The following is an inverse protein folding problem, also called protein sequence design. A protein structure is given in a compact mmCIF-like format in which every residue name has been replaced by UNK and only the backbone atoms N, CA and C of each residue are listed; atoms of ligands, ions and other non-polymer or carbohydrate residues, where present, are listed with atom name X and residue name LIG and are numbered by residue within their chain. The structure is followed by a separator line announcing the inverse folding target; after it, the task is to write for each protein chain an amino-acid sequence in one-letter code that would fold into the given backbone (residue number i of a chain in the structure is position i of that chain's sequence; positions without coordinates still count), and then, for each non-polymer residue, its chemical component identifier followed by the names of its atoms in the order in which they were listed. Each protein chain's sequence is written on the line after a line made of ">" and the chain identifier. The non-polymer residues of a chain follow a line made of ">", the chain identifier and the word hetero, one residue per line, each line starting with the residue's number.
data_IF_211388456840
#
_entry.id   IF_211388456840
#
_cell.length_a   1.000
_cell.length_b   1.000
_cell.length_c   1.000
_cell.angle_alpha   90.00
_cell.angle_beta   90.00
_cell.angle_gamma   90.00
#
_symmetry.space_group_name_H-M   'P 1'
#
loop_
_entity.id
_entity.type
_entity.pdbx_description
1 polymer ?
#
# COMPACT_ATOMS: atom_id res chain seq x y z
N UNK A 1 2.72 3.24 8.29
CA UNK A 1 3.38 4.36 6.84
C UNK A 1 3.79 5.22 7.55
N UNK A 2 4.25 5.04 9.14
CA UNK A 2 5.68 5.66 9.47
C UNK A 2 7.00 5.73 8.68
N UNK A 3 7.81 6.73 7.96
CA UNK A 3 7.64 8.15 8.94
C UNK A 3 6.72 8.95 8.45
N UNK A 4 5.69 8.71 6.49
CA UNK A 4 5.52 9.40 5.74
C UNK A 4 4.09 9.72 6.22
N UNK A 5 3.45 8.69 6.64
CA UNK A 5 1.66 8.87 7.28
C UNK A 5 1.68 8.49 9.27
N UNK A 6 1.09 9.41 9.68
CA UNK A 6 1.28 9.61 10.79
C UNK A 6 -0.35 9.23 11.74
N UNK A 7 -0.66 8.29 12.28
CA UNK A 7 -1.46 8.46 13.52
C UNK A 7 -1.65 9.44 13.32
N UNK A 8 -3.32 10.33 13.47
CA UNK A 8 -3.70 11.29 13.62
C UNK A 8 -4.18 12.28 11.83
N UNK A 9 -3.48 11.85 11.25
CA UNK A 9 -3.38 12.18 9.58
C UNK A 9 -4.96 11.54 8.91
N UNK A 10 -5.54 12.46 8.50
CA UNK A 10 -6.90 12.25 7.66
C UNK A 10 -6.20 12.60 5.89
N UNK A 11 -6.41 11.24 5.46
CA UNK A 11 -5.45 11.22 3.65
C UNK A 11 -7.30 11.58 3.10
N UNK A 12 -6.83 11.84 2.01
CA UNK A 12 -8.35 12.07 0.73
C UNK A 12 -7.75 11.43 0.18
N UNK A 13 -9.13 10.07 -0.50
CA UNK A 13 -8.80 9.32 -1.19
C UNK A 13 -9.51 9.81 -2.55
N UNK A 14 -8.74 9.63 -3.74
CA UNK A 14 -8.86 9.63 -5.19
C UNK A 14 -9.23 8.33 -5.32
N UNK A 15 -10.12 8.02 -6.75
CA UNK A 15 -10.83 7.11 -7.21
C UNK A 15 -9.34 6.63 -8.22
N UNK A 16 -8.80 5.50 -8.25
CA UNK A 16 -8.07 5.24 -9.64
C UNK A 16 -8.08 5.28 -10.43
N UNK A 17 -8.78 5.26 -11.54
CA UNK A 17 -9.33 5.48 -12.95
C UNK A 17 -9.60 7.01 -13.02
N UNK A 18 -9.24 8.28 -12.17
CA UNK A 18 -9.50 9.40 -12.14
C UNK A 18 -7.81 10.12 -12.21
N UNK A 19 -6.60 9.13 -11.42
CA UNK A 19 -5.27 9.75 -10.89
C UNK A 19 -4.19 8.78 -11.60
N UNK A 20 -4.74 8.14 -11.96
CA UNK A 20 -3.78 7.12 -12.72
C UNK A 20 -3.16 6.25 -10.88
N UNK A 21 -2.23 4.82 -11.29
CA UNK A 21 -1.83 4.72 -10.05
C UNK A 21 -0.06 4.62 -10.50
N UNK A 22 1.04 5.00 -9.76
CA UNK A 22 2.24 5.47 -9.63
C UNK A 22 3.27 4.38 -9.25
N UNK A 23 3.58 3.29 -9.10
CA UNK A 23 4.35 2.75 -8.69
C UNK A 23 5.71 3.24 -7.64
N UNK A 24 6.23 2.65 -6.52
CA UNK A 24 7.36 2.66 -6.10
C UNK A 24 8.63 3.18 -7.22
N UNK A 25 8.44 2.05 -7.48
CA UNK A 25 9.19 2.07 -9.00
C UNK A 25 9.69 2.60 -10.37
N UNK A 26 8.42 3.05 -10.53
CA UNK A 26 7.86 4.02 -11.81
C UNK A 26 7.66 5.39 -11.13
N UNK A 27 7.72 5.56 -9.68
CA UNK A 27 8.17 7.35 -9.54
C UNK A 27 9.16 7.16 -9.20
N UNK A 28 10.28 6.50 -8.69
CA UNK A 28 11.88 6.06 -9.02
C UNK A 28 12.64 6.85 -10.20
N UNK A 29 12.27 6.49 -11.36
CA UNK A 29 12.23 6.24 -12.64
C UNK A 29 12.02 7.90 -12.79
N UNK A 30 10.62 8.49 -12.72
CA UNK A 30 10.18 9.51 -13.34
C UNK A 30 10.49 10.69 -12.19
N UNK A 31 11.17 10.62 -10.72
CA UNK A 31 11.31 11.57 -9.83
C UNK A 31 9.67 11.76 -9.27
N UNK A 32 8.74 10.83 -9.39
CA UNK A 32 7.51 11.14 -8.57
C UNK A 32 7.19 10.65 -7.05
N UNK A 33 7.22 11.62 -6.64
CA UNK A 33 6.86 11.60 -4.91
C UNK A 33 5.65 11.82 -4.37
N UNK A 34 5.15 10.93 -3.46
CA UNK A 34 3.96 11.00 -2.58
C UNK A 34 4.28 10.76 -0.55
N UNK A 35 4.20 11.64 -0.23
CA UNK A 35 3.99 11.69 1.43
C UNK A 35 5.59 11.38 1.62
N UNK A 36 6.75 12.17 0.91
CA UNK A 36 8.09 12.09 1.20
C UNK A 36 8.64 10.54 0.96
N UNK A 37 7.85 9.73 -0.31
CA UNK A 37 8.86 9.19 -1.09
C UNK A 37 8.17 8.72 -2.37
N UNK A 38 8.87 8.00 -3.25
CA UNK A 38 8.61 7.42 -4.37
C UNK A 38 6.91 6.42 -4.57
N UNK A 39 6.26 7.16 -5.47
CA UNK A 39 5.05 6.53 -6.14
C UNK A 39 3.70 6.81 -5.54
N UNK A 40 3.21 6.52 -5.09
CA UNK A 40 1.64 6.42 -4.64
C UNK A 40 1.55 5.77 -3.34
N UNK A 41 0.95 5.91 -2.26
CA UNK A 41 0.25 5.23 -1.58
C UNK A 41 -1.01 5.32 -1.83
N UNK A 42 -1.81 4.03 -1.34
CA UNK A 42 -3.29 3.01 -2.04
C UNK A 42 -3.87 2.59 -0.65
N UNK A 43 -5.41 2.54 -0.61
CA UNK A 43 -5.86 2.25 0.31
C UNK A 43 -6.49 0.87 -0.36
N UNK A 44 -6.39 -0.02 0.12
CA UNK A 44 -7.39 -1.15 -0.32
C UNK A 44 -7.93 -2.48 0.74
N UNK A 45 -8.52 -3.18 0.07
CA UNK A 45 -9.12 -4.03 1.07
C UNK A 45 -7.98 -5.49 0.65
N UNK A 46 -7.79 -6.13 1.66
CA UNK A 46 -6.55 -7.53 1.58
C UNK A 46 -7.35 -8.38 0.79
N UNK A 47 -7.17 -9.37 0.03
CA UNK A 47 -8.07 -10.19 -0.77
C UNK A 47 -9.21 -9.61 -1.26
N UNK A 48 -9.42 -8.59 -1.26
CA UNK A 48 -10.69 -8.26 -1.26
C UNK A 48 -11.65 -7.86 -0.43
N UNK A 49 -10.94 -8.44 0.87
CA UNK A 49 -12.46 -8.49 2.19
C UNK A 49 -11.33 -7.86 3.92
N UNK A 50 -12.06 -8.03 4.15
CA UNK A 50 -11.57 -7.70 5.91
C UNK A 50 -11.67 -6.07 6.00
N UNK A 51 -10.33 -5.34 6.86
CA UNK A 51 -10.22 -4.44 7.50
C UNK A 51 -9.18 -3.49 5.98
N UNK A 52 -9.78 -2.64 5.43
CA UNK A 52 -8.78 -1.82 4.66
C UNK A 52 -7.81 -1.69 5.16
N UNK A 53 -6.55 -1.56 4.12
CA UNK A 53 -5.15 -1.30 4.46
C UNK A 53 -4.73 0.03 3.82
N UNK A 54 -3.87 0.76 4.12
CA UNK A 54 -3.24 1.72 3.75
C UNK A 54 -1.31 1.46 3.92
N UNK A 55 -0.94 1.31 2.28
CA UNK A 55 0.71 0.93 2.02
C UNK A 55 0.53 1.36 0.58
N UNK A 56 2.31 1.64 0.42
CA UNK A 56 2.68 2.36 -0.69
C UNK A 56 2.38 0.84 -1.70
N UNK A 57 2.54 1.27 -2.78
CA UNK A 57 2.66 0.53 -3.73
C UNK A 57 4.02 0.11 -4.33
N UNK A 58 4.69 -0.73 -4.34
CA UNK A 58 6.05 -0.81 -4.47
C UNK A 58 6.81 -0.94 -5.65
N UNK A 59 5.57 -1.81 -6.64
CA UNK A 59 5.67 -2.75 -7.88
C UNK A 59 4.61 -3.01 -8.18
N UNK A 60 4.37 -3.14 -9.65
CA UNK A 60 3.25 -4.07 -9.93
C UNK A 60 3.90 -5.59 -11.02
N UNK A 61 3.13 -6.72 -10.27
CA UNK A 61 3.73 -7.89 -11.04
C UNK A 61 2.62 -8.70 -11.37
N UNK A 62 3.21 -9.59 -12.55
CA UNK A 62 2.70 -10.60 -13.48
C UNK A 62 2.49 -11.87 -12.56
N UNK A 63 1.34 -12.42 -12.87
CA UNK A 63 1.46 -13.93 -12.44
C UNK A 63 2.59 -14.66 -12.37
N UNK A 64 3.11 -15.73 -11.45
CA UNK A 64 4.73 -16.34 -11.74
C UNK A 64 5.91 -15.32 -11.63
N UNK A 65 5.83 -14.30 -11.84
CA UNK A 65 6.86 -13.40 -11.28
C UNK A 65 7.22 -13.62 -9.91
N UNK A 66 8.60 -13.20 -9.15
CA UNK A 66 8.81 -12.86 -8.11
C UNK A 66 8.31 -11.75 -7.29
N UNK A 67 7.80 -11.85 -6.08
CA UNK A 67 7.76 -10.60 -5.45
C UNK A 67 8.86 -10.14 -4.61
N UNK A 68 8.78 -8.68 -5.00
CA UNK A 68 9.69 -7.35 -4.81
C UNK A 68 9.51 -7.45 -3.76
N UNK A 69 10.61 -6.78 -2.64
CA UNK A 69 11.16 -6.13 -1.57
C UNK A 69 11.73 -5.24 -1.54
N UNK A 70 11.03 -3.82 -0.99
CA UNK A 70 11.74 -2.80 -0.97
C UNK A 70 12.44 -2.70 0.43
N UNK A 71 13.69 -2.41 -0.21
CA UNK A 71 14.89 -2.26 0.66
C UNK A 71 15.95 -2.00 0.41
N UNK A 72 16.51 -0.40 1.60
CA UNK A 72 17.51 0.35 1.79
C UNK A 72 17.25 1.30 0.17
N UNK A 73 16.07 1.38 -0.63
CA UNK A 73 16.20 2.28 -1.44
C UNK A 73 15.91 1.32 -2.92
N UNK A 74 15.88 0.16 -3.10
CA UNK A 74 16.37 -0.75 -3.78
C UNK A 74 15.28 -1.94 -3.83
N UNK A 75 14.32 -2.39 -5.22
CA UNK A 75 14.18 -3.18 -4.79
C UNK A 75 14.78 -4.89 -5.70
N UNK A 76 14.89 -5.84 -4.12
CA UNK A 76 15.38 -7.14 -4.50
C UNK A 76 13.81 -7.84 -4.40
N UNK A 77 14.63 -9.27 -5.10
CA UNK A 77 13.45 -10.20 -5.46
C UNK A 77 13.15 -11.50 -4.39
N UNK A 78 11.95 -11.62 -3.87
CA UNK A 78 12.25 -13.33 -2.76
C UNK A 78 11.84 -14.05 -3.48
N UNK A 79 12.10 -15.77 -3.05
CA UNK A 79 11.94 -16.84 -3.92
C UNK A 79 10.37 -17.01 -3.81
N UNK A 80 9.69 -16.53 -3.38
CA UNK A 80 8.01 -16.27 -3.74
C UNK A 80 7.47 -15.59 -4.92
N UNK A 81 6.79 -16.73 -5.65
CA UNK A 81 5.95 -15.72 -6.79
C UNK A 81 4.71 -15.59 -6.46
N UNK A 82 4.65 -14.33 -7.35
CA UNK A 82 2.72 -14.13 -7.44
C UNK A 82 1.99 -15.47 -7.83
N UNK A 83 0.44 -15.89 -7.28
CA UNK A 83 -0.41 -16.43 -7.56
C UNK A 83 -0.78 -15.85 -8.84
N UNK A 84 -1.02 -14.42 -8.52
CA UNK A 84 -1.98 -13.70 -9.49
C UNK A 84 -1.40 -12.65 -9.78
N UNK A 85 -1.61 -11.94 -10.71
CA UNK A 85 -1.14 -10.78 -11.13
C UNK A 85 -1.03 -9.73 -10.19
N UNK A 86 -1.24 -8.09 -10.08
CA UNK A 86 -1.46 -7.50 -9.24
C UNK A 86 -0.30 -6.11 -8.68
N UNK A 87 -0.45 -5.59 -7.77
CA UNK A 87 0.56 -4.27 -7.38
C UNK A 87 0.80 -5.12 -5.75
N UNK A 88 2.28 -4.95 -5.56
CA UNK A 88 2.89 -5.38 -4.24
C UNK A 88 2.59 -4.05 -3.60
N UNK A 89 2.18 -4.12 -2.20
CA UNK A 89 2.09 -3.06 -1.30
C UNK A 89 3.50 -3.29 -0.27
N UNK A 90 3.90 -2.26 0.31
CA UNK A 90 4.79 -2.68 1.41
C UNK A 90 4.25 -0.74 2.49
N UNK A 91 4.41 -1.15 4.04
CA UNK A 91 4.37 -0.28 4.69
C UNK A 91 5.58 0.62 4.60
N UNK A 92 6.10 1.63 4.30
CA UNK A 92 6.89 2.72 4.45
C UNK A 92 7.94 2.04 6.10
N UNK A 93 7.73 1.95 6.75
CA UNK A 93 7.88 1.05 8.49
C UNK A 93 8.49 -0.26 8.19
N UNK A 94 7.97 -1.09 7.13
CA UNK A 94 7.60 -2.66 6.88
C UNK A 94 9.01 -3.10 6.17
N UNK A 95 9.76 -4.11 6.74
CA UNK A 95 11.14 -4.65 6.68
C UNK A 95 10.34 -5.64 5.05
N UNK A 96 9.24 -6.06 4.79
CA UNK A 96 8.91 -6.91 3.86
C UNK A 96 7.70 -6.17 3.27
N UNK A 97 7.19 -6.67 1.98
CA UNK A 97 5.79 -6.31 1.46
C UNK A 97 4.87 -7.36 2.14
N UNK A 98 3.53 -7.06 1.80
CA UNK A 98 2.45 -7.15 2.79
C UNK A 98 2.13 -8.84 2.54
N UNK A 99 2.44 -8.64 0.96
CA UNK A 99 2.42 -10.19 0.14
C UNK A 99 3.00 -11.10 0.56
N UNK A 100 4.18 -11.04 1.83
CA UNK A 100 5.12 -12.14 2.03
C UNK A 100 4.73 -12.52 3.25
N UNK A 101 3.95 -11.61 4.25
CA UNK A 101 3.42 -11.44 5.52
C UNK A 101 2.31 -12.12 5.59
N UNK A 102 2.16 -13.16 6.59
CA UNK A 102 0.38 -13.72 7.19
C UNK A 102 -0.44 -12.91 8.10
N UNK A 103 -1.19 -12.80 7.52
CA UNK A 103 -2.19 -12.22 8.32
C UNK A 103 -3.95 -12.66 8.57
N UNK A 104 -4.63 -12.32 9.49
CA UNK A 104 -5.59 -13.05 9.91
C UNK A 104 -7.05 -12.16 9.31
N UNK A 105 -7.50 -12.49 7.96
CA UNK A 105 -8.56 -12.06 7.36
C UNK A 105 -10.10 -13.00 7.74
N UNK A 106 -10.93 -11.87 9.03
CA UNK A 106 -12.30 -13.17 8.74
C UNK A 106 -12.10 -14.48 9.72
N UNK A 107 -11.18 -13.85 10.92
CA UNK A 107 -10.44 -15.57 11.53
C UNK A 107 -9.90 -16.18 11.22
N UNK A 108 -9.38 -16.54 9.98
CA UNK A 108 -8.35 -17.53 9.20
C UNK A 108 -6.93 -16.72 8.68
N UNK A 109 -6.12 -17.51 9.03
CA UNK A 109 -4.99 -17.20 8.51
C UNK A 109 -4.47 -17.50 7.24
N UNK A 110 -4.42 -16.50 6.89
CA UNK A 110 -4.11 -16.62 4.83
C UNK A 110 -2.69 -15.30 4.35
N UNK A 111 -2.41 -15.97 3.35
CA UNK A 111 -1.25 -14.75 2.55
C UNK A 111 -1.83 -14.00 1.56
N UNK A 112 -0.98 -12.71 1.25
CA UNK A 112 -2.16 -12.09 0.59
C UNK A 112 -1.60 -12.02 -0.33
N UNK A 113 -2.29 -11.98 -1.39
CA UNK A 113 -2.48 -11.57 -2.93
C UNK A 113 -1.80 -10.72 -3.31
N UNK A 114 -1.23 -10.34 -4.18
CA UNK A 114 -1.19 -9.46 -5.01
C UNK A 114 -2.63 -8.55 -5.41
N UNK A 115 -2.03 -7.04 -5.11
CA UNK A 115 -3.28 -6.51 -4.85
C UNK A 115 -4.34 -5.69 -5.95
N UNK A 116 -5.33 -6.62 -6.36
CA UNK A 116 -5.90 -6.51 -7.73
C UNK A 116 -6.68 -5.10 -7.44
N UNK A 117 -6.80 -4.53 -9.30
CA UNK A 117 -7.04 -3.00 -9.39
C UNK A 117 -8.37 -2.74 -8.57
N UNK A 118 -9.41 -3.63 -8.66
CA UNK A 118 -10.83 -3.86 -7.95
C UNK A 118 -10.79 -3.62 -6.46
N UNK A 119 -9.56 -4.61 -5.59
CA UNK A 119 -9.87 -3.99 -4.48
C UNK A 119 -9.25 -2.68 -3.84
N UNK A 120 -8.68 -2.24 -5.15
CA UNK A 120 -8.19 -0.65 -4.14
C UNK A 120 -9.42 0.53 -3.94
N UNK A 121 -9.69 0.99 -3.09
CA UNK A 121 -10.35 2.08 -2.48
C UNK A 121 -10.35 3.31 -3.64
N UNK A 122 -8.37 3.86 -2.79
CA UNK A 122 -8.20 4.75 -3.43
C UNK A 122 -6.95 5.06 -2.92
N UNK A 123 -6.31 6.31 -4.17
CA UNK A 123 -4.96 6.60 -4.32
C UNK A 123 -5.12 7.59 -3.25
N UNK A 124 -4.41 7.95 -2.23
CA UNK A 124 -4.30 8.86 -0.98
C UNK A 124 -2.89 9.52 -2.55
N UNK A 125 -4.50 11.22 -2.25
CA UNK A 125 -3.29 12.15 -2.48
C UNK A 125 -3.12 13.63 -2.07
N UNK A 126 -4.00 13.61 -1.07
CA UNK A 126 -3.38 14.82 0.22
C UNK A 126 -3.23 14.32 1.46
N UNK A 127 -2.99 14.95 2.26
CA UNK A 127 -3.20 14.44 3.89
C UNK A 127 -3.38 15.75 4.57
N UNK A 128 -4.32 15.87 5.61
CA UNK A 128 -4.59 17.27 6.82
C UNK A 128 -3.89 16.19 8.12
N UNK A 129 -2.78 16.58 8.58
CA UNK A 129 -2.08 16.48 9.52
C UNK A 129 -3.33 16.55 11.19
N UNK A 130 -2.79 15.68 11.86
CA UNK A 130 -3.24 15.92 13.53
C UNK A 130 -4.68 15.96 13.44
N UNK A 131 -6.03 16.12 12.71
CA UNK A 131 -7.05 16.76 12.57
C UNK A 131 -8.15 14.98 12.88
N UNK A 132 -7.50 13.79 12.75
CA UNK A 132 -7.88 12.76 12.92
C UNK A 132 -8.28 12.79 14.51
N UNK A 133 -7.45 13.51 15.43
CA UNK A 133 -7.64 12.89 16.67
C UNK A 133 -8.31 14.11 17.61
N UNK A 134 -8.83 15.13 16.35
CA UNK A 134 -10.45 15.72 17.25
C UNK A 134 -11.36 14.46 17.32
N UNK A 135 -11.68 13.56 16.92
CA UNK A 135 -12.40 12.52 17.42
C UNK A 135 -12.24 12.22 18.96
N UNK A 136 -11.34 11.96 19.17
CA UNK A 136 -10.77 12.01 20.50
C UNK A 136 -11.35 12.34 21.77
N UNK A 137 -11.26 13.94 21.58
CA UNK A 137 -11.89 15.15 22.01
C UNK A 137 -13.55 14.88 22.40
N UNK A 138 -13.72 14.73 21.15
CA UNK A 138 -15.47 13.92 21.14
C UNK A 138 -15.45 12.64 21.45
N UNK A 139 -16.76 12.16 22.89
CA UNK A 139 -16.84 11.11 23.24
C UNK A 139 -18.16 10.90 22.40
N UNK A 140 -17.62 9.77 21.85
CA UNK A 140 -18.66 8.80 20.78
C UNK A 140 -18.96 8.14 21.54
#
# INVERSE_FOLDING_TARGET
>A
MQPNLMPGDVVILMHPSRVGLVTWEEGKEKGYKSFGDYGDVIVYYPNGNGKPVIHRAIAYVEKGEKIPILSKGELVYSENVAIISGYITQGDANRIPDQLALVKISGKTEQLMPVQKDWIIGVAKFRIPLIGYFRLLIPI
#
